data_IF_924343530574
#
_entry.id   IF_924343530574
#
_cell.length_a   1.000
_cell.length_b   1.000
_cell.length_c   1.000
_cell.angle_alpha   90.00
_cell.angle_beta   90.00
_cell.angle_gamma   90.00
#
_symmetry.space_group_name_H-M   'P 1'
#
loop_
_entity.id
_entity.type
_entity.pdbx_description
1 polymer ?
#
# COMPACT_ATOMS: atom_id res chain seq x y z
N UNK A 1 -4.97 -20.48 -1.65
CA UNK A 1 -5.51 -18.81 -2.00
C UNK A 1 -5.02 -18.91 -3.32
N UNK A 2 -5.47 -18.39 -4.43
CA UNK A 2 -5.64 -18.22 -6.08
C UNK A 2 -4.38 -17.23 -5.67
N UNK A 3 -3.38 -17.53 -7.55
CA UNK A 3 -2.40 -16.54 -7.74
C UNK A 3 -2.76 -15.18 -7.67
N UNK A 4 -3.47 -14.78 -8.09
CA UNK A 4 -4.07 -13.13 -7.78
C UNK A 4 -4.17 -12.46 -6.66
N UNK A 5 -4.74 -12.96 -5.51
CA UNK A 5 -4.62 -12.95 -4.20
C UNK A 5 -3.25 -13.23 -3.66
N UNK A 6 -3.06 -13.96 -3.94
CA UNK A 6 -0.87 -14.09 -3.80
C UNK A 6 0.25 -12.78 -3.90
N UNK A 7 -0.38 -12.37 -5.59
CA UNK A 7 0.17 -11.24 -5.96
C UNK A 7 -0.39 -10.13 -5.22
N UNK A 8 -1.86 -9.94 -4.92
CA UNK A 8 -1.78 -8.90 -3.87
C UNK A 8 -1.67 -9.03 -2.54
N UNK A 9 -1.10 -10.31 -1.88
CA UNK A 9 -0.43 -10.45 -0.69
C UNK A 9 0.92 -9.66 -0.70
N UNK A 10 1.57 -10.62 -1.95
CA UNK A 10 3.06 -10.22 -1.89
C UNK A 10 3.08 -8.60 -2.12
N UNK A 11 2.60 -7.71 -2.96
CA UNK A 11 3.08 -6.37 -2.95
C UNK A 11 2.47 -5.41 -1.76
N UNK A 12 1.20 -5.76 -0.80
CA UNK A 12 0.89 -5.32 0.46
C UNK A 12 2.04 -5.64 1.16
N UNK A 13 2.39 -6.83 1.52
CA UNK A 13 3.51 -6.96 2.33
C UNK A 13 4.80 -6.05 1.97
N UNK A 14 4.92 -6.57 0.65
CA UNK A 14 6.08 -4.86 0.27
C UNK A 14 5.77 -3.70 0.64
N UNK A 15 4.36 -3.36 0.40
CA UNK A 15 4.29 -1.90 1.21
C UNK A 15 4.52 -1.83 2.36
N UNK A 16 4.04 -3.01 3.40
CA UNK A 16 4.16 -2.80 4.31
C UNK A 16 5.37 -2.68 5.41
N UNK A 17 6.44 -3.13 4.96
CA UNK A 17 7.88 -3.06 4.86
C UNK A 17 8.22 -1.22 4.72
N UNK A 18 8.17 -1.21 3.29
CA UNK A 18 8.51 0.31 3.02
C UNK A 18 7.72 1.14 3.88
N UNK A 19 6.53 1.42 4.01
CA UNK A 19 5.73 1.96 5.27
C UNK A 19 6.23 1.78 6.77
N UNK A 20 6.48 0.83 7.22
CA UNK A 20 6.89 0.62 8.45
C UNK A 20 8.85 1.41 8.53
N UNK A 21 9.66 1.24 7.62
CA UNK A 21 10.62 2.18 7.16
C UNK A 21 9.92 3.44 7.49
N UNK A 22 9.36 3.70 6.35
CA UNK A 22 9.03 5.61 6.61
C UNK A 22 9.11 6.23 8.16
N UNK A 23 7.63 5.32 8.78
CA UNK A 23 7.83 5.21 10.06
C UNK A 23 8.82 5.65 10.96
N UNK A 24 9.94 4.28 11.08
CA UNK A 24 11.15 4.52 11.53
C UNK A 24 12.00 6.07 11.60
N UNK A 25 11.56 6.93 11.12
CA UNK A 25 12.25 7.93 11.10
C UNK A 25 13.77 7.48 10.10
N UNK A 26 13.53 6.36 9.49
CA UNK A 26 14.73 5.98 8.15
C UNK A 26 14.83 7.61 6.78
N UNK A 27 15.88 8.03 6.38
CA UNK A 27 15.67 8.72 4.95
C UNK A 27 14.68 8.34 4.18
N UNK A 28 13.69 8.29 4.40
CA UNK A 28 12.55 7.89 3.08
C UNK A 28 12.54 8.68 2.24
N UNK A 29 12.02 10.05 2.73
CA UNK A 29 12.07 11.57 1.88
C UNK A 29 13.66 11.55 1.22
N UNK A 30 14.74 11.17 1.22
CA UNK A 30 16.05 11.35 0.47
C UNK A 30 15.84 10.33 -0.55
N UNK A 31 15.30 9.29 -0.42
CA UNK A 31 14.93 8.06 -1.34
C UNK A 31 14.11 8.69 -2.69
N UNK A 32 13.60 9.99 -2.43
CA UNK A 32 13.05 10.81 -3.54
C UNK A 32 11.60 10.69 -3.88
N UNK A 33 11.08 11.44 -4.78
CA UNK A 33 9.81 11.02 -4.83
C UNK A 33 9.08 10.14 -5.79
N UNK A 34 10.18 9.65 -6.11
CA UNK A 34 9.38 7.87 -7.23
C UNK A 34 9.12 7.07 -5.91
N UNK A 35 10.25 6.93 -4.68
CA UNK A 35 9.78 6.14 -3.32
C UNK A 35 8.25 5.65 -2.85
N UNK A 36 7.60 7.61 -2.80
CA UNK A 36 6.34 7.87 -2.48
C UNK A 36 5.60 7.07 -3.81
N UNK A 37 5.72 7.79 -5.12
CA UNK A 37 4.74 7.44 -6.01
C UNK A 37 4.55 5.71 -6.06
N UNK A 38 5.43 5.26 -5.46
CA UNK A 38 5.21 3.23 -5.70
C UNK A 38 4.80 3.19 -4.18
N UNK A 39 4.80 4.03 -3.01
CA UNK A 39 4.04 3.11 -2.06
C UNK A 39 2.62 3.54 -2.44
N UNK A 40 2.29 4.45 -3.43
CA UNK A 40 0.84 4.60 -3.54
C UNK A 40 0.60 3.41 -4.29
N UNK A 41 1.10 3.35 -5.51
CA UNK A 41 0.84 2.29 -6.61
C UNK A 41 1.13 0.99 -6.23
N UNK A 42 1.48 0.54 -5.13
CA UNK A 42 1.33 -0.98 -4.51
C UNK A 42 0.22 -1.09 -4.22
N UNK A 43 -0.66 -0.35 -3.69
CA UNK A 43 -2.00 -0.41 -2.71
C UNK A 43 -2.92 -0.64 -4.01
N UNK A 44 -2.56 0.71 -4.72
CA UNK A 44 -3.88 0.43 -5.98
C UNK A 44 -3.59 -0.98 -6.93
N UNK A 45 -2.40 -1.12 -7.03
CA UNK A 45 -2.04 -2.50 -8.10
C UNK A 45 -2.89 -3.55 -6.99
N UNK A 46 -2.55 -3.59 -5.41
CA UNK A 46 -2.94 -4.97 -4.83
C UNK A 46 -4.44 -4.79 -4.37
N UNK A 47 -5.47 -3.87 -4.66
CA UNK A 47 -6.90 -3.48 -4.72
C UNK A 47 -7.50 -4.54 -6.15
N UNK A 48 -6.91 -3.88 -7.26
CA UNK A 48 -7.07 -4.40 -8.76
C UNK A 48 -7.18 -5.86 -8.44
N UNK A 49 -5.83 -6.21 -8.14
CA UNK A 49 -5.11 -7.46 -8.08
C UNK A 49 -6.56 -8.75 -6.87
N UNK A 50 -6.70 -7.97 -5.60
CA UNK A 50 -7.73 -8.60 -5.00
C UNK A 50 -8.98 -8.79 -5.47
N UNK A 51 -9.60 -7.83 -6.11
CA UNK A 51 -11.16 -7.61 -6.75
C UNK A 51 -10.77 -9.03 -7.73
N UNK A 52 -10.02 -9.02 -9.00
CA UNK A 52 -9.40 -9.81 -9.83
C UNK A 52 -9.72 -11.28 -9.33
N UNK A 53 -9.51 -11.51 -7.89
CA UNK A 53 -9.41 -12.73 -6.68
C UNK A 53 -10.79 -13.12 -6.71
N UNK A 54 -10.35 -14.46 -6.06
CA UNK A 54 -11.46 -15.05 -5.43
C UNK A 54 -11.75 -15.87 -3.82
N UNK A 55 -12.51 -16.47 -3.65
CA UNK A 55 -13.01 -16.85 -2.28
C UNK A 55 -12.47 -15.39 -1.28
N UNK A 56 -12.54 -15.75 0.13
CA UNK A 56 -13.07 -15.17 1.22
C UNK A 56 -11.66 -14.26 1.06
N UNK A 57 -10.50 -14.83 1.25
CA UNK A 57 -9.13 -14.20 0.95
C UNK A 57 -9.48 -12.71 0.30
N UNK A 58 -9.80 -12.56 -0.65
CA UNK A 58 -9.84 -11.68 -1.81
C UNK A 58 -10.10 -10.29 -1.01
N UNK A 59 -11.17 -10.99 -0.16
CA UNK A 59 -12.40 -9.16 0.88
C UNK A 59 -10.96 -8.82 1.81
N UNK A 60 -10.63 -9.97 2.65
CA UNK A 60 -9.63 -9.18 3.51
C UNK A 60 -8.60 -8.70 2.71
N UNK A 61 -8.32 -8.73 1.73
CA UNK A 61 -6.43 -8.23 0.97
C UNK A 61 -7.04 -6.97 0.29
N UNK A 62 -8.54 -7.01 -0.22
CA UNK A 62 -9.20 -5.24 -0.73
C UNK A 62 -9.26 -4.57 0.61
N UNK A 63 -9.79 -5.22 1.69
CA UNK A 63 -9.80 -4.23 2.89
C UNK A 63 -8.12 -3.51 3.00
N UNK A 64 -7.39 -4.82 3.91
CA UNK A 64 -6.08 -4.49 3.95
C UNK A 64 -5.22 -2.86 2.76
N UNK A 65 -5.61 -3.54 1.45
CA UNK A 65 -5.16 -2.55 0.37
C UNK A 65 -5.83 -1.54 0.40
N UNK A 66 -7.40 -0.86 0.84
CA UNK A 66 -7.76 -0.04 1.05
C UNK A 66 -7.20 1.16 1.96
N UNK A 67 -7.19 0.05 3.33
CA UNK A 67 -6.63 0.70 4.08
C UNK A 67 -5.41 1.66 4.32
N UNK A 68 -4.50 0.45 3.50
CA UNK A 68 -3.17 1.22 2.87
C UNK A 68 -2.92 2.52 2.28
N UNK A 69 -4.04 2.46 1.13
CA UNK A 69 -4.46 3.71 0.46
C UNK A 69 -4.56 5.10 1.42
N UNK A 70 -5.54 4.80 2.22
CA UNK A 70 -6.41 5.64 3.16
C UNK A 70 -5.32 6.41 4.10
N UNK A 71 -3.97 5.44 4.46
CA UNK A 71 -2.97 6.02 5.43
C UNK A 71 -1.98 6.66 4.52
N UNK A 72 -1.77 6.51 3.05
CA UNK A 72 -1.55 6.93 2.36
C UNK A 72 -1.68 8.89 2.40
N UNK A 73 -2.85 8.73 1.75
CA UNK A 73 -3.81 9.92 1.39
C UNK A 73 -3.75 10.68 2.78
N UNK A 74 -3.88 10.39 3.89
CA UNK A 74 -4.18 10.95 5.35
C UNK A 74 -2.60 11.69 5.06
N UNK A 75 -1.43 10.61 4.85
CA UNK A 75 0.17 11.13 5.41
C UNK A 75 0.21 11.85 4.10
N UNK A 76 -0.12 12.53 3.16
CA UNK A 76 -0.06 13.07 1.96
C UNK A 76 -0.85 14.59 2.70
N UNK A 77 -1.94 14.46 3.18
CA UNK A 77 -2.79 15.37 3.16
C UNK A 77 -2.18 16.48 4.85
N UNK A 78 -1.19 15.79 5.40
CA UNK A 78 -0.52 16.30 6.67
C UNK A 78 0.64 16.73 5.91
N UNK A 79 1.23 16.05 4.99
CA UNK A 79 2.50 16.34 4.25
C UNK A 79 2.69 17.97 3.64
N UNK A 80 1.36 18.36 3.50
CA UNK A 80 0.87 19.92 2.39
C UNK A 80 0.21 20.44 3.36
N UNK A 81 -0.07 20.03 4.72
CA UNK A 81 -0.91 21.07 5.59
C UNK A 81 -1.45 20.77 5.69
N UNK A 82 -2.66 20.16 5.04
CA UNK A 82 -4.23 20.19 4.89
C UNK A 82 -4.87 20.07 6.40
N UNK A 83 -3.99 18.84 6.21
CA UNK A 83 -4.72 18.44 8.29
C UNK A 83 -3.33 18.28 9.15
#
# INVERSE_FOLDING_TARGET
MNKLNFSSLVLFLIFAVLFLLMGSGFAFWSLGKIVIIVMVLLPIIGVILAIKGSGWSKWLLFLLNVVALGSMVYIFLHAFGIL
#
